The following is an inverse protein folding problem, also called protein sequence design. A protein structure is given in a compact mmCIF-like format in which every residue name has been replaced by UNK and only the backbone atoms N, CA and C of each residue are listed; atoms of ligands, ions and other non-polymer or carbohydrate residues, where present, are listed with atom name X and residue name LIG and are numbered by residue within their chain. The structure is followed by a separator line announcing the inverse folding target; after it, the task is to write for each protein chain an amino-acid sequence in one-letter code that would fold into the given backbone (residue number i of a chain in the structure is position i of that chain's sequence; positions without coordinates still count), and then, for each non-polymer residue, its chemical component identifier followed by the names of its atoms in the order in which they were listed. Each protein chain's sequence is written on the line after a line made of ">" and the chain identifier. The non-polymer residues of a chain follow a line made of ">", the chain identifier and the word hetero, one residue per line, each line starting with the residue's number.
data_IF_565324054878
#
_entry.id   IF_565324054878
#
_cell.length_a   1.000
_cell.length_b   1.000
_cell.length_c   1.000
_cell.angle_alpha   90.00
_cell.angle_beta   90.00
_cell.angle_gamma   90.00
#
_symmetry.space_group_name_H-M   'P 1'
#
loop_
_entity.id
_entity.type
_entity.pdbx_description
1 polymer ?
#
# COMPACT_ATOMS: atom_id res chain seq x y z
N UNK A 1 31.40 -26.17 22.26
CA UNK A 1 30.18 -25.30 22.33
C UNK A 1 30.17 -24.19 21.48
N UNK A 2 28.58 -23.76 20.99
CA UNK A 2 28.45 -22.98 20.01
C UNK A 2 29.01 -21.24 20.01
N UNK A 3 29.45 -20.09 19.05
CA UNK A 3 29.64 -19.21 19.15
C UNK A 3 28.87 -17.95 19.37
N UNK A 4 29.32 -17.23 19.78
CA UNK A 4 27.95 -16.49 20.39
C UNK A 4 28.05 -15.34 19.43
N UNK A 5 26.68 -15.22 18.92
CA UNK A 5 26.62 -14.30 17.99
C UNK A 5 26.81 -12.18 18.05
N UNK A 6 26.95 -12.06 17.06
CA UNK A 6 27.78 -10.43 18.04
C UNK A 6 26.06 -9.76 18.02
N UNK A 7 25.08 -9.64 17.60
CA UNK A 7 24.03 -9.21 18.30
C UNK A 7 23.61 -9.78 19.56
N UNK A 8 23.67 -10.50 20.02
CA UNK A 8 23.61 -11.45 21.28
C UNK A 8 24.63 -10.42 22.16
N UNK A 9 25.49 -9.57 21.89
CA UNK A 9 27.06 -9.05 22.73
C UNK A 9 26.15 -7.28 22.81
N UNK A 10 25.40 -6.64 22.22
CA UNK A 10 25.47 -5.61 22.02
C UNK A 10 23.75 -5.07 21.98
N UNK A 11 23.25 -4.14 22.51
CA UNK A 11 22.15 -3.52 22.54
C UNK A 11 21.51 -3.19 21.38
N UNK A 12 20.12 -3.61 20.96
CA UNK A 12 19.40 -3.24 19.43
C UNK A 12 19.29 -1.81 19.39
N UNK A 13 18.66 -1.46 18.36
CA UNK A 13 18.74 0.17 18.12
C UNK A 13 17.75 0.52 18.89
N UNK A 14 17.42 1.54 19.14
CA UNK A 14 16.71 2.67 19.69
C UNK A 14 15.13 2.84 18.98
N UNK A 15 14.17 2.71 19.87
CA UNK A 15 13.15 3.55 19.24
C UNK A 15 13.19 4.24 18.32
N UNK A 16 12.53 3.93 17.16
CA UNK A 16 12.74 4.83 15.76
C UNK A 16 11.86 6.42 15.78
N UNK A 17 12.37 7.31 16.09
CA UNK A 17 11.25 8.40 15.74
C UNK A 17 10.15 8.37 14.81
N UNK A 18 10.41 7.59 13.94
CA UNK A 18 9.24 7.34 12.99
C UNK A 18 8.18 6.97 13.51
N UNK A 19 7.01 7.72 13.81
CA UNK A 19 5.54 7.20 14.20
C UNK A 19 5.50 5.74 13.70
N UNK A 20 5.38 5.26 12.30
CA UNK A 20 5.14 4.33 11.77
C UNK A 20 6.08 3.19 11.01
N UNK A 21 6.16 1.87 11.98
CA UNK A 21 6.69 0.35 11.59
C UNK A 21 7.16 0.81 9.80
N UNK A 22 8.09 0.18 9.31
CA UNK A 22 8.33 -0.11 8.26
C UNK A 22 9.59 -1.13 8.07
N UNK A 23 9.02 -2.43 6.89
CA UNK A 23 9.76 -3.40 7.12
C UNK A 23 11.22 -3.90 6.96
N UNK A 24 11.43 -5.21 7.70
CA UNK A 24 13.02 -5.09 7.94
C UNK A 24 13.98 -4.99 6.53
N UNK A 25 15.01 -4.28 6.46
CA UNK A 25 16.05 -4.32 5.76
C UNK A 25 16.22 -5.25 4.81
N UNK A 26 16.12 -6.45 5.41
CA UNK A 26 16.14 -8.29 5.04
C UNK A 26 15.31 -8.56 3.94
N UNK A 27 14.16 -7.72 4.10
CA UNK A 27 12.88 -7.84 3.23
C UNK A 27 12.59 -6.53 1.85
N UNK A 28 13.94 -6.19 1.84
CA UNK A 28 13.96 -5.15 1.00
C UNK A 28 13.58 -5.61 -0.23
N UNK A 29 13.48 -6.64 -1.10
CA UNK A 29 13.16 -7.42 -2.11
C UNK A 29 11.76 -7.35 -2.40
N UNK A 30 11.20 -7.73 -1.09
CA UNK A 30 9.61 -7.90 -1.33
C UNK A 30 9.01 -6.50 -0.96
N UNK A 31 8.47 -6.17 -2.79
CA UNK A 31 8.07 -4.87 -2.85
C UNK A 31 7.03 -5.11 -4.21
N UNK A 32 6.20 -4.51 -4.31
CA UNK A 32 5.05 -4.48 -5.57
C UNK A 32 5.95 -4.28 -6.65
N UNK A 33 5.48 -4.70 -7.73
CA UNK A 33 6.46 -5.03 -8.85
C UNK A 33 5.47 -4.27 -10.11
N UNK A 34 6.26 -2.93 -11.02
CA UNK A 34 5.54 -2.84 -12.22
C UNK A 34 6.31 -3.82 -12.92
N UNK A 35 5.94 -4.18 -13.98
CA UNK A 35 5.54 -5.31 -15.72
C UNK A 35 7.02 -4.84 -16.17
N UNK A 36 8.03 -5.10 -16.13
CA UNK A 36 9.35 -4.68 -17.30
C UNK A 36 8.44 -4.92 -18.78
N UNK A 37 7.82 -6.35 -18.82
CA UNK A 37 7.19 -6.81 -19.92
C UNK A 37 6.20 -6.37 -20.51
N UNK A 38 5.37 -6.13 -20.22
CA UNK A 38 3.76 -5.26 -20.45
C UNK A 38 3.59 -3.38 -19.80
N UNK A 39 4.71 -2.96 -20.19
CA UNK A 39 4.78 -1.59 -19.85
C UNK A 39 4.18 -0.44 -20.18
N UNK A 40 3.30 -0.01 -19.96
CA UNK A 40 2.60 1.09 -20.36
C UNK A 40 3.40 2.14 -20.82
N UNK A 41 3.15 2.83 -21.95
CA UNK A 41 4.30 3.88 -22.33
C UNK A 41 4.30 5.39 -21.12
N UNK A 42 2.90 5.13 -20.46
CA UNK A 42 2.49 6.02 -19.19
C UNK A 42 2.59 5.72 -17.97
N UNK A 43 2.32 6.71 -17.49
CA UNK A 43 2.74 5.70 -15.81
C UNK A 43 1.40 6.17 -15.64
N UNK A 44 0.35 7.17 -15.77
CA UNK A 44 -0.51 7.46 -14.89
C UNK A 44 -2.01 5.97 -15.09
N UNK A 45 -1.33 5.81 -16.12
CA UNK A 45 -2.83 4.32 -16.95
C UNK A 45 -1.84 2.99 -16.68
N UNK A 46 -1.51 2.46 -15.42
CA UNK A 46 -0.64 1.22 -15.53
C UNK A 46 -1.25 0.71 -14.11
N UNK A 47 -0.03 -0.34 -13.90
CA UNK A 47 -0.20 -1.69 -13.17
C UNK A 47 0.66 -1.95 -12.20
N UNK A 48 0.74 -2.09 -10.55
CA UNK A 48 1.52 -2.98 -10.17
C UNK A 48 0.74 -4.13 -9.87
N UNK A 49 2.18 -5.23 -9.45
CA UNK A 49 1.66 -6.91 -8.73
C UNK A 49 2.27 -6.69 -7.69
N UNK A 50 1.66 -6.92 -7.28
CA UNK A 50 1.41 -7.91 -5.48
C UNK A 50 2.65 -8.90 -5.25
N UNK A 51 3.82 -9.35 -5.12
CA UNK A 51 4.60 -9.69 -4.27
C UNK A 51 4.44 -11.09 -3.85
N UNK A 52 3.48 -12.04 -4.38
CA UNK A 52 2.78 -13.35 -4.03
C UNK A 52 3.48 -14.31 -3.80
N UNK A 53 5.10 -14.48 -4.72
CA UNK A 53 5.62 -15.60 -4.06
C UNK A 53 6.45 -15.21 -2.96
N UNK A 54 6.11 -14.11 -2.16
CA UNK A 54 7.43 -13.69 -1.12
C UNK A 54 6.31 -13.70 0.29
N UNK A 55 4.88 -13.80 0.17
CA UNK A 55 3.87 -13.69 0.80
C UNK A 55 3.61 -15.02 1.77
N UNK A 56 3.38 -15.01 2.95
CA UNK A 56 2.78 -16.20 3.69
C UNK A 56 1.64 -16.14 4.37
N UNK A 57 0.76 -17.27 3.89
CA UNK A 57 -1.12 -16.36 4.16
C UNK A 57 -1.49 -16.07 3.13
N UNK A 58 -2.69 -15.81 3.82
CA UNK A 58 -3.69 -15.14 3.31
C UNK A 58 -4.06 -13.44 3.32
N UNK A 59 -3.53 -12.82 4.15
CA UNK A 59 -3.60 -11.32 4.15
C UNK A 59 -2.72 -11.00 3.87
N UNK A 60 -2.80 -10.02 2.87
CA UNK A 60 -1.78 -8.80 1.77
C UNK A 60 -1.19 -7.89 2.86
N UNK A 61 0.02 -7.70 3.34
CA UNK A 61 -0.15 -6.18 3.66
C UNK A 61 -0.35 -5.07 3.05
N UNK A 62 -1.21 -3.98 3.23
CA UNK A 62 -1.77 -3.19 2.60
C UNK A 62 -0.98 -2.35 1.59
N UNK A 63 0.95 -2.12 1.67
CA UNK A 63 1.91 -1.65 1.17
C UNK A 63 1.75 -2.58 0.32
N UNK A 64 1.42 -3.30 -0.06
CA UNK A 64 1.81 -4.62 -0.81
C UNK A 64 0.86 -5.05 -1.96
N UNK A 65 -0.46 -4.37 -1.88
CA UNK A 65 -1.62 -4.28 -2.50
C UNK A 65 -1.58 -4.12 -4.01
N UNK A 66 -1.57 -4.89 -4.47
CA UNK A 66 -1.52 -4.43 -6.20
C UNK A 66 -2.48 -3.36 -6.65
N UNK A 67 -1.17 -2.36 -7.44
CA UNK A 67 -2.54 -1.19 -8.03
C UNK A 67 -2.55 -1.20 -9.35
N UNK A 68 -4.13 -0.65 -9.78
CA UNK A 68 -4.77 -0.74 -11.34
C UNK A 68 -5.23 1.55 -11.01
N UNK A 69 -4.46 2.02 -11.93
CA UNK A 69 -5.15 3.08 -11.64
C UNK A 69 -5.29 3.34 -13.28
N UNK A 70 -6.33 4.13 -13.72
CA UNK A 70 -6.14 4.66 -15.32
C UNK A 70 -6.10 6.26 -15.39
N UNK A 71 -5.68 7.04 -14.32
CA UNK A 71 -5.44 8.15 -14.50
C UNK A 71 -4.36 8.67 -13.62
N UNK A 72 -3.78 7.96 -12.80
CA UNK A 72 -2.87 8.32 -11.37
C UNK A 72 -3.72 7.74 -10.34
N UNK A 73 -3.46 8.31 -9.40
CA UNK A 73 -3.54 8.16 -7.87
C UNK A 73 -4.28 9.67 -7.44
N UNK A 74 -5.41 9.45 -7.28
CA UNK A 74 -5.49 11.18 -6.62
C UNK A 74 -5.61 11.54 -4.98
N UNK A 75 -4.93 12.56 -4.59
CA UNK A 75 -4.99 13.16 -3.04
C UNK A 75 -6.61 14.07 -2.55
N UNK A 76 -7.15 13.22 -2.65
CA UNK A 76 -8.83 13.90 -2.26
C UNK A 76 -8.80 13.95 -0.89
N UNK A 77 -8.80 14.90 -0.61
CA UNK A 77 -9.27 15.85 0.61
C UNK A 77 -10.98 15.02 1.20
N UNK A 78 -10.65 14.26 2.07
CA UNK A 78 -11.47 13.32 2.78
C UNK A 78 -13.02 14.62 2.93
N UNK A 79 -13.15 16.25 4.04
CA UNK A 79 -13.37 16.76 3.74
C UNK A 79 -14.31 17.47 2.45
N UNK A 80 -13.92 17.42 1.43
CA UNK A 80 -13.90 17.67 0.45
C UNK A 80 -15.38 16.57 -0.51
N UNK A 81 -14.59 15.32 -0.10
CA UNK A 81 -14.91 14.25 -0.81
C UNK A 81 -16.63 13.97 -0.64
N UNK A 82 -17.60 13.56 -1.69
CA UNK A 82 -18.87 13.39 -1.99
C UNK A 82 -19.22 11.75 -2.55
N UNK A 83 -20.04 11.10 -2.23
CA UNK A 83 -20.95 9.86 -2.63
C UNK A 83 -22.04 10.39 -3.27
N UNK A 84 -22.52 10.66 -4.65
CA UNK A 84 -23.92 11.17 -5.72
C UNK A 84 -23.93 9.95 -5.75
N UNK A 85 -25.76 9.80 -5.57
CA UNK A 85 -26.84 8.92 -5.71
C UNK A 85 -27.76 9.65 -6.95
N UNK A 86 -27.81 9.56 -8.47
CA UNK A 86 -28.17 10.28 -9.09
C UNK A 86 -28.75 9.45 -9.89
N UNK A 87 -30.13 10.06 -10.82
CA UNK A 87 -30.37 9.78 -12.20
C UNK A 87 -31.67 9.31 -12.05
N UNK A 88 -32.30 7.80 -12.92
CA UNK A 88 -33.69 7.06 -12.47
C UNK A 88 -33.98 6.44 -10.95
N UNK A 89 -33.91 7.98 -9.88
CA UNK A 89 -34.28 7.38 -8.69
C UNK A 89 -35.22 8.69 -7.99
N UNK A 90 -36.23 8.07 -7.16
CA UNK A 90 -36.95 9.00 -6.54
C UNK A 90 -36.42 10.23 -5.96
N UNK A 91 -35.55 10.25 -5.70
CA UNK A 91 -34.88 11.45 -4.75
C UNK A 91 -33.12 11.01 -5.15
N UNK A 92 -32.48 11.95 -5.51
CA UNK A 92 -30.89 12.26 -5.46
C UNK A 92 -30.50 12.56 -4.39
N UNK A 93 -29.24 11.78 -3.90
CA UNK A 93 -28.67 11.91 -2.54
C UNK A 93 -27.18 12.17 -2.87
N UNK A 94 -26.65 13.06 -1.56
CA UNK A 94 -25.24 13.17 -1.64
C UNK A 94 -25.04 13.22 0.02
N UNK A 95 -23.99 12.23 0.15
CA UNK A 95 -23.06 11.56 0.84
C UNK A 95 -21.86 12.32 1.23
N UNK A 96 -21.25 12.85 2.65
CA UNK A 96 -19.70 12.78 2.69
C UNK A 96 -19.18 11.70 3.62
N UNK A 97 -18.32 11.99 3.87
CA UNK A 97 -17.46 11.02 4.51
C UNK A 97 -17.77 10.63 6.14
N UNK A 98 -18.57 11.88 7.10
CA UNK A 98 -19.13 11.58 8.33
C UNK A 98 -20.54 10.77 8.03
N UNK A 99 -21.00 10.18 7.00
CA UNK A 99 -22.64 9.90 6.74
C UNK A 99 -21.83 8.10 7.34
N UNK A 100 -21.32 8.13 7.25
CA UNK A 100 -20.83 6.33 7.66
C UNK A 100 -20.52 6.44 9.11
#
# INVERSE_FOLDING_TARGET
>A
PLEVPPTAQQPGRPIPATAYGMPSKFESHVVRRRTDVFVNRQNWSDWSMTPLQHQHGIVTPTGLIFERHHAGIPDIDPAAHRLVIHGLVKQPLVFTMSDQ
#
